data_IF_349649035718
#
_entry.id   IF_349649035718
#
_cell.length_a   1.000
_cell.length_b   1.000
_cell.length_c   1.000
_cell.angle_alpha   90.00
_cell.angle_beta   90.00
_cell.angle_gamma   90.00
#
_symmetry.space_group_name_H-M   'P 1'
#
loop_
_entity.id
_entity.type
_entity.pdbx_description
1 polymer ?
#
# COMPACT_ATOMS: atom_id res chain seq x y z
N UNK A 1 -5.14 -10.08 -6.14
CA UNK A 1 -4.07 -9.89 -7.32
C UNK A 1 -2.71 -9.86 -6.92
N UNK A 2 -1.98 -10.11 -7.45
CA UNK A 2 -0.47 -9.90 -7.51
C UNK A 2 -0.08 -8.65 -7.79
N UNK A 3 0.95 -8.08 -7.10
CA UNK A 3 1.37 -6.70 -7.44
C UNK A 3 2.23 -6.44 -8.91
N UNK A 4 2.65 -7.50 -8.85
CA UNK A 4 3.60 -7.54 -10.82
C UNK A 4 2.40 -7.74 -11.60
N UNK A 5 1.22 -8.44 -11.41
CA UNK A 5 0.17 -8.48 -12.46
C UNK A 5 -0.47 -7.48 -12.38
N UNK A 6 -1.02 -6.02 -11.22
CA UNK A 6 -1.14 -5.12 -11.45
C UNK A 6 -0.54 -4.13 -12.23
N UNK A 7 0.46 -4.17 -12.32
CA UNK A 7 1.26 -3.09 -12.82
C UNK A 7 1.85 -3.86 -14.04
N UNK A 8 1.83 -5.09 -14.96
CA UNK A 8 1.72 -5.23 -16.08
C UNK A 8 0.08 -4.61 -16.96
N UNK A 9 -0.65 -4.88 -16.05
CA UNK A 9 -1.79 -4.46 -16.57
C UNK A 9 -2.62 -2.94 -16.47
N UNK A 10 -1.62 -2.67 -15.71
CA UNK A 10 -2.55 -1.05 -15.01
C UNK A 10 -3.33 -0.26 -16.09
N UNK A 11 -2.97 -0.14 -17.91
CA UNK A 11 -3.70 0.60 -18.16
C UNK A 11 -5.67 -0.13 -18.63
N UNK A 12 -5.33 -1.54 -18.82
CA UNK A 12 -6.31 -2.08 -18.74
C UNK A 12 -7.31 -2.38 -17.63
N UNK A 13 -6.57 -2.41 -16.31
CA UNK A 13 -7.16 -2.16 -14.70
C UNK A 13 -7.73 -0.98 -14.56
N UNK A 14 -7.06 0.17 -15.11
CA UNK A 14 -7.63 1.33 -14.41
C UNK A 14 -8.96 1.53 -14.18
N UNK A 15 -9.14 1.98 -12.94
CA UNK A 15 -10.81 2.28 -12.58
C UNK A 15 -11.46 1.12 -12.06
N UNK A 16 -10.99 -0.09 -12.06
CA UNK A 16 -11.18 -1.30 -11.49
C UNK A 16 -11.12 -1.77 -9.95
N UNK A 17 -12.03 -2.02 -9.32
CA UNK A 17 -11.99 -2.60 -8.11
C UNK A 17 -10.99 -3.87 -7.74
N UNK A 18 -10.01 -3.84 -7.32
CA UNK A 18 -9.18 -5.09 -7.16
C UNK A 18 -8.36 -4.75 -5.55
N UNK A 19 -8.22 -6.39 -4.80
CA UNK A 19 -7.63 -6.45 -4.01
C UNK A 19 -5.85 -6.95 -4.36
N UNK A 20 -5.54 -6.17 -3.54
CA UNK A 20 -4.09 -6.36 -3.35
C UNK A 20 -3.34 -6.94 -2.41
N UNK A 21 -2.45 -7.92 -2.33
CA UNK A 21 -1.65 -8.34 -1.51
C UNK A 21 0.02 -8.02 -1.70
N UNK A 22 0.63 -7.53 -0.46
CA UNK A 22 1.62 -7.92 -0.53
C UNK A 22 2.45 -7.11 0.75
N UNK A 23 3.79 -6.83 0.47
CA UNK A 23 4.27 -5.94 1.72
C UNK A 23 4.45 -4.56 1.57
N UNK A 24 3.08 -3.65 2.33
CA UNK A 24 3.02 -2.22 2.88
C UNK A 24 4.25 -1.80 3.90
N UNK A 25 4.66 -0.42 3.01
CA UNK A 25 5.51 0.03 3.38
C UNK A 25 5.58 1.84 3.59
N UNK A 26 5.15 1.94 4.66
CA UNK A 26 5.29 3.85 4.44
C UNK A 26 6.69 4.30 5.19
N UNK A 27 6.81 5.41 4.51
CA UNK A 27 7.72 5.92 4.34
C UNK A 27 7.69 7.80 4.39
N UNK A 28 7.96 8.20 5.50
CA UNK A 28 7.85 9.73 5.58
C UNK A 28 6.41 10.32 4.98
N UNK A 29 5.58 9.41 5.66
CA UNK A 29 4.05 9.74 5.55
C UNK A 29 3.37 9.48 4.30
N UNK A 30 4.02 8.67 3.07
CA UNK A 30 4.00 7.90 2.03
C UNK A 30 3.73 6.62 2.01
N UNK A 31 2.43 6.08 1.94
CA UNK A 31 2.33 4.49 2.17
C UNK A 31 2.12 4.09 0.58
N UNK A 32 2.68 3.06 0.52
CA UNK A 32 2.78 1.94 -0.57
C UNK A 32 2.78 0.41 -0.50
N UNK A 33 2.48 -0.26 -1.45
CA UNK A 33 2.34 -1.54 -1.43
C UNK A 33 3.79 -2.18 -2.51
N UNK A 34 4.76 -3.01 -2.11
CA UNK A 34 5.51 -3.72 -2.90
C UNK A 34 5.60 -5.53 -3.09
N UNK A 35 6.31 -5.98 -3.79
CA UNK A 35 5.61 -7.32 -3.92
C UNK A 35 6.61 -8.03 -3.09
N UNK A 36 7.81 -7.41 -2.53
CA UNK A 36 8.29 -8.38 -1.10
C UNK A 36 9.40 -7.36 -1.27
N UNK A 37 10.14 -7.57 0.79
CA UNK A 37 10.48 -6.77 1.57
C UNK A 37 11.91 -6.63 0.82
N UNK A 38 12.87 -7.60 -0.46
CA UNK A 38 13.94 -6.92 -0.74
C UNK A 38 13.06 -6.09 -2.54
N UNK A 39 11.95 -5.34 -2.48
CA UNK A 39 12.12 -4.16 -3.46
C UNK A 39 11.10 -2.84 -2.66
N UNK A 40 11.40 -2.67 -1.06
CA UNK A 40 11.00 -1.94 -0.28
C UNK A 40 11.27 -0.12 -0.90
N UNK A 41 12.68 -0.24 -1.62
CA UNK A 41 13.13 1.12 -2.25
C UNK A 41 13.30 1.20 -3.70
N UNK A 42 12.13 -0.03 -4.49
CA UNK A 42 12.50 0.39 -5.82
C UNK A 42 10.30 0.74 -5.98
N UNK A 43 10.40 2.25 -5.78
CA UNK A 43 9.01 2.84 -5.55
C UNK A 43 8.45 2.64 -7.33
N UNK A 44 9.19 2.56 -8.69
CA UNK A 44 8.53 2.21 -9.90
C UNK A 44 7.98 0.99 -10.02
N UNK A 45 8.41 0.13 -8.84
CA UNK A 45 7.45 -1.47 -9.07
C UNK A 45 6.85 -1.26 -7.89
N UNK A 46 5.85 0.00 -6.90
CA UNK A 46 5.18 -0.10 -6.02
C UNK A 46 3.74 0.23 -7.07
N UNK A 47 2.94 0.09 -5.52
CA UNK A 47 1.34 0.92 -5.83
C UNK A 47 1.58 1.65 -4.53
N UNK A 48 1.44 2.98 -4.80
CA UNK A 48 0.80 3.91 -3.99
C UNK A 48 -0.75 4.05 -3.36
N UNK A 49 -0.67 4.01 -1.99
CA UNK A 49 -1.79 3.77 -1.47
C UNK A 49 -2.45 5.58 -1.50
N UNK A 50 -3.21 5.98 -2.08
CA UNK A 50 -3.91 7.22 -2.39
C UNK A 50 -4.90 7.62 -1.77
N UNK A 51 -4.87 7.59 -0.24
CA UNK A 51 -5.56 8.14 1.01
C UNK A 51 -5.28 9.19 1.75
N UNK A 52 -6.14 10.08 1.85
CA UNK A 52 -6.26 11.74 2.75
C UNK A 52 -6.13 11.14 4.16
N UNK A 53 -5.12 11.65 4.73
CA UNK A 53 -4.89 10.98 6.09
C UNK A 53 -4.77 9.45 6.37
N UNK A 54 -3.90 8.59 5.64
CA UNK A 54 -3.66 7.73 5.58
C UNK A 54 -2.56 7.31 6.79
N UNK A 55 -1.46 8.21 6.87
CA UNK A 55 -0.97 8.05 8.51
C UNK A 55 -1.40 7.68 9.75
N UNK A 56 -2.64 9.15 9.70
CA UNK A 56 -2.95 9.39 10.82
C UNK A 56 -4.27 8.12 11.34
N UNK A 57 -4.58 7.61 10.45
CA UNK A 57 -5.54 6.63 10.55
C UNK A 57 -4.97 4.95 10.79
N UNK A 58 -3.22 4.95 9.92
CA UNK A 58 -2.78 3.65 10.27
C UNK A 58 -2.24 4.16 12.21
N UNK A 59 -1.48 5.25 12.14
CA UNK A 59 -0.81 5.54 13.85
C UNK A 59 -2.40 4.89 15.09
N UNK A 60 -3.15 5.29 14.42
CA UNK A 60 -4.52 5.14 15.50
C UNK A 60 -5.08 3.06 15.69
N UNK A 61 -4.85 2.79 14.32
CA UNK A 61 -4.80 1.40 14.13
C UNK A 61 -4.02 0.32 14.80
N UNK A 62 -2.98 0.43 13.68
CA UNK A 62 -1.70 -0.26 13.93
C UNK A 62 -0.33 0.15 14.68
N UNK A 63 0.40 -0.48 15.53
CA UNK A 63 1.15 0.24 15.77
C UNK A 63 2.54 0.24 15.23
N UNK A 64 3.01 1.39 15.08
CA UNK A 64 4.12 1.44 14.08
C UNK A 64 5.38 1.46 14.88
N UNK A 65 6.43 1.00 13.76
CA UNK A 65 7.87 0.67 14.30
C UNK A 65 8.53 2.29 14.49
N UNK A 66 9.22 2.05 15.62
CA UNK A 66 9.44 3.42 16.19
C UNK A 66 11.34 3.53 15.90
N UNK A 67 11.90 4.47 15.35
CA UNK A 67 13.46 5.19 15.38
C UNK A 67 14.20 4.14 13.75
N UNK A 68 13.25 4.04 12.72
CA UNK A 68 13.68 3.38 11.97
C UNK A 68 13.34 4.60 10.69
N UNK A 69 14.10 4.23 9.68
CA UNK A 69 13.28 4.63 8.16
C UNK A 69 11.94 4.64 7.42
N UNK A 70 11.45 3.46 7.99
CA UNK A 70 10.45 3.26 7.40
C UNK A 70 9.07 3.11 9.06
N UNK A 71 8.19 3.59 9.00
CA UNK A 71 6.84 3.33 10.24
C UNK A 71 5.98 2.35 9.87
N UNK A 72 6.02 1.66 8.68
CA UNK A 72 5.41 0.62 8.64
C UNK A 72 6.32 -0.49 7.47
N UNK A 73 6.47 -1.92 7.69
CA UNK A 73 7.14 -2.52 6.60
C UNK A 73 6.52 -4.26 7.07
N UNK A 74 5.27 -3.91 6.15
CA UNK A 74 4.60 -5.34 7.16
C UNK A 74 3.71 -6.04 5.72
N UNK A 75 3.69 -7.07 6.14
CA UNK A 75 2.41 -8.15 5.06
C UNK A 75 1.18 -7.29 4.91
N UNK A 76 0.34 -7.26 4.06
CA UNK A 76 -0.85 -6.67 3.88
C UNK A 76 -2.01 -6.74 2.81
N UNK A 77 -2.78 -6.39 3.31
CA UNK A 77 -3.93 -6.44 2.22
C UNK A 77 -4.58 -5.49 1.86
N UNK A 78 -5.16 -4.89 0.83
CA UNK A 78 -5.67 -3.29 0.63
C UNK A 78 -6.72 -4.11 -0.98
N UNK A 79 -7.83 -3.20 -0.56
CA UNK A 79 -9.04 -3.39 -1.94
C UNK A 79 -9.36 -2.03 -1.76
N UNK A 80 -9.30 -1.72 -3.10
CA UNK A 80 -9.85 -0.41 -3.66
C UNK A 80 -9.85 -0.16 -5.11
N UNK A 81 -9.87 1.05 -5.87
CA UNK A 81 -9.83 1.53 -7.21
C UNK A 81 -8.40 1.74 -7.39
N UNK A 82 -7.87 1.20 -8.40
CA UNK A 82 -6.89 1.07 -9.46
C UNK A 82 -6.55 2.19 -9.91
N UNK A 83 -6.04 3.57 -9.80
CA UNK A 83 -5.75 4.38 -10.92
C UNK A 83 -4.47 4.99 -11.01
N UNK A 84 -4.39 6.19 -11.69
CA UNK A 84 -3.04 6.51 -12.14
C UNK A 84 -2.59 7.57 -11.05
N UNK A 85 -0.84 7.37 -10.76
CA UNK A 85 -0.74 8.18 -9.86
C UNK A 85 -0.30 9.78 -9.60
N UNK A 86 -0.73 10.34 -9.23
CA UNK A 86 0.31 11.46 -8.83
C UNK A 86 0.96 11.94 -8.45
N UNK A 87 1.83 11.11 -8.08
CA UNK A 87 3.24 11.15 -7.60
C UNK A 87 4.27 10.74 -9.16
N UNK A 88 5.36 11.26 -8.78
CA UNK A 88 6.20 10.50 -9.37
C UNK A 88 7.40 9.75 -9.51
N UNK A 89 7.99 9.08 -8.58
CA UNK A 89 8.19 7.54 -8.42
C UNK A 89 7.27 6.55 -8.49
N UNK A 90 6.18 6.62 -8.84
CA UNK A 90 5.11 5.35 -8.98
C UNK A 90 4.34 5.36 -10.47
N UNK A 91 4.37 4.11 -11.04
CA UNK A 91 3.42 3.88 -12.10
C UNK A 91 1.91 3.86 -11.87
N UNK A 92 1.80 3.87 -10.82
CA UNK A 92 0.39 3.80 -10.30
C UNK A 92 -0.21 3.72 -9.10
N UNK A 93 -1.57 3.37 -8.57
CA UNK A 93 -2.08 4.16 -7.42
C UNK A 93 -3.19 3.37 -6.85
N UNK A 94 -3.72 2.86 -5.68
CA UNK A 94 -4.51 2.64 -5.37
C UNK A 94 -5.31 3.36 -4.42
N UNK A 95 -6.97 4.04 -4.47
CA UNK A 95 -7.59 5.25 -4.21
C UNK A 95 -8.37 4.32 -3.72
N UNK A 96 -10.03 4.91 -2.53
CA UNK A 96 -11.11 4.55 -3.12
C UNK A 96 -11.00 2.93 -1.95
N UNK A 97 -10.35 2.95 -1.06
CA UNK A 97 -10.26 2.17 -0.59
C UNK A 97 -11.17 1.43 0.43
N UNK A 98 -11.42 0.47 0.59
CA UNK A 98 -12.65 -0.17 1.20
C UNK A 98 -12.40 -0.91 2.10
N UNK A 99 -10.60 -1.54 1.92
CA UNK A 99 -10.78 -2.63 2.74
C UNK A 99 -9.10 -2.34 2.77
N UNK A 100 -8.53 -2.31 3.90
CA UNK A 100 -6.60 -2.45 4.51
C UNK A 100 -6.48 -3.24 5.85
N UNK A 101 -5.50 -4.33 5.87
CA UNK A 101 -5.43 -4.94 7.04
C UNK A 101 -3.77 -4.82 6.35
N UNK A 102 -3.27 -5.07 8.36
CA UNK A 102 -2.04 -4.89 8.24
C UNK A 102 -1.69 -6.08 8.96
N UNK A 103 -0.87 -7.21 8.74
CA UNK A 103 -0.49 -8.20 9.42
C UNK A 103 0.97 -8.15 10.34
N UNK A 104 0.72 -7.61 11.58
CA UNK A 104 1.33 -7.57 12.87
C UNK A 104 1.63 -8.26 14.07
N UNK A 105 2.90 -9.25 14.12
CA UNK A 105 2.94 -10.06 14.87
C UNK A 105 2.15 -11.25 14.26
N UNK A 106 1.83 -11.70 13.38
CA UNK A 106 0.88 -12.70 12.84
C UNK A 106 -0.54 -12.35 12.90
N UNK A 107 -0.82 -10.92 13.78
CA UNK A 107 -2.29 -11.13 13.50
C UNK A 107 -2.46 -9.73 12.48
N UNK A 108 -4.24 -10.34 11.81
CA UNK A 108 -4.07 -8.81 11.62
C UNK A 108 -5.16 -7.86 11.47
N UNK A 109 -4.77 -6.55 11.67
CA UNK A 109 -4.93 -5.90 12.14
C UNK A 109 -5.96 -4.69 10.81
N UNK A 110 -7.37 -4.48 10.92
CA UNK A 110 -8.02 -3.46 9.92
C UNK A 110 -7.42 -2.13 10.35
N UNK A 111 -7.49 -1.33 9.65
CA UNK A 111 -6.89 -0.48 9.62
C UNK A 111 -8.71 0.61 8.80
N UNK A 112 -8.96 1.70 10.26
CA UNK A 112 -10.45 2.34 10.14
C UNK A 112 -9.81 3.79 9.18
N UNK A 113 -10.20 3.31 7.93
CA UNK A 113 -9.62 4.45 6.65
C UNK A 113 -11.22 5.33 6.35
#
# INVERSE_FOLDING_TARGET
>A
MQIIDVLAQREIIKGCELTIEGVFVMERGVGYFVQAMNKIDDKSQAILVDHPELEKHLLSSVPAYGGGRFSYCDIAVVSGVIKESTVIEFSCAIGQIFDFIVHKYGEPMSVNL
#
